data_IF_654700448215
#
_entry.id   IF_654700448215
#
_cell.length_a   1.000
_cell.length_b   1.000
_cell.length_c   1.000
_cell.angle_alpha   90.00
_cell.angle_beta   90.00
_cell.angle_gamma   90.00
#
_symmetry.space_group_name_H-M   'P 1'
#
loop_
_entity.id
_entity.type
_entity.pdbx_description
1 polymer ?
#
# COMPACT_ATOMS: atom_id res chain seq x y z
N UNK A 1 -0.11 50.34 15.47
CA UNK A 1 -0.11 49.72 15.79
C UNK A 1 -0.93 47.97 15.83
N UNK A 2 0.04 47.17 15.81
CA UNK A 2 -0.72 46.04 16.32
C UNK A 2 -1.48 45.10 15.86
N UNK A 3 -1.67 43.69 15.26
CA UNK A 3 -0.76 42.63 14.81
C UNK A 3 -2.08 41.64 14.40
N UNK A 4 -0.95 40.89 13.45
CA UNK A 4 -1.70 39.25 13.01
C UNK A 4 -2.93 38.65 12.56
N UNK A 5 -3.41 38.22 12.31
CA UNK A 5 -3.08 36.43 11.87
C UNK A 5 -2.32 36.22 10.55
N UNK A 6 -1.47 35.68 10.07
CA UNK A 6 -1.28 34.70 9.03
C UNK A 6 -1.47 33.44 9.35
N UNK A 7 -1.96 33.10 8.43
CA UNK A 7 -2.47 31.63 8.76
C UNK A 7 -1.07 30.51 8.52
N UNK A 8 -1.38 30.23 9.44
CA UNK A 8 -0.52 28.83 9.98
C UNK A 8 -0.83 27.64 8.81
N UNK A 9 -0.42 27.30 7.38
CA UNK A 9 0.08 26.48 6.78
C UNK A 9 0.50 25.18 7.88
N UNK A 10 -0.65 23.94 7.86
CA UNK A 10 -0.11 23.01 8.80
C UNK A 10 1.25 22.81 8.39
N UNK A 11 2.66 22.42 8.95
CA UNK A 11 3.58 22.25 8.89
C UNK A 11 3.66 20.37 8.92
N UNK A 12 4.45 19.65 8.24
CA UNK A 12 4.47 18.07 7.83
C UNK A 12 4.52 17.72 6.58
N UNK A 13 4.60 18.58 5.45
CA UNK A 13 5.03 17.77 4.31
C UNK A 13 6.25 18.40 3.50
N UNK A 14 7.66 18.70 4.37
CA UNK A 14 8.15 19.49 3.34
C UNK A 14 8.32 18.85 2.44
N UNK A 15 8.76 19.41 1.29
CA UNK A 15 9.25 19.72 -0.27
C UNK A 15 10.96 18.61 -0.56
N UNK A 16 11.70 18.52 0.99
CA UNK A 16 12.50 17.56 0.66
C UNK A 16 12.35 15.92 0.44
N UNK A 17 10.95 15.99 0.76
CA UNK A 17 10.56 14.48 0.65
C UNK A 17 10.33 13.92 -0.87
N UNK A 18 10.17 14.80 -1.64
CA UNK A 18 9.88 14.23 -3.03
C UNK A 18 11.52 14.41 -4.14
N UNK A 19 12.42 14.90 -3.37
CA UNK A 19 13.77 15.39 -3.81
C UNK A 19 14.60 13.90 -3.73
N UNK A 20 13.96 12.88 -3.30
CA UNK A 20 14.47 11.54 -3.31
C UNK A 20 14.43 10.54 -4.20
N UNK A 21 13.17 11.31 -5.39
CA UNK A 21 12.42 10.33 -6.07
C UNK A 21 13.54 10.47 -7.46
N UNK A 22 14.43 10.93 -7.79
CA UNK A 22 15.02 10.97 -8.47
C UNK A 22 15.77 9.89 -9.50
N UNK A 23 15.32 9.02 -9.82
CA UNK A 23 15.26 8.06 -10.73
C UNK A 23 14.03 8.57 -11.54
N UNK A 24 14.10 9.40 -12.63
CA UNK A 24 13.30 9.66 -13.78
C UNK A 24 13.34 8.72 -14.94
N UNK A 25 12.27 7.78 -14.25
CA UNK A 25 11.66 6.71 -15.28
C UNK A 25 10.10 7.72 -14.76
N UNK A 26 9.16 7.87 -16.07
CA UNK A 26 8.21 7.58 -15.89
C UNK A 26 7.59 6.36 -15.53
N UNK A 27 7.80 5.63 -14.51
CA UNK A 27 7.07 4.78 -13.73
C UNK A 27 5.52 5.07 -14.08
N UNK A 28 4.45 4.42 -14.91
CA UNK A 28 3.23 4.46 -14.89
C UNK A 28 2.79 4.18 -13.53
N UNK A 29 2.80 2.63 -13.09
CA UNK A 29 2.58 2.28 -11.60
C UNK A 29 2.64 3.83 -10.81
N UNK A 30 3.56 4.46 -10.52
CA UNK A 30 3.72 5.83 -9.57
C UNK A 30 2.92 6.54 -9.99
N UNK A 31 2.79 7.02 -11.41
CA UNK A 31 1.74 8.49 -11.88
C UNK A 31 0.68 7.89 -11.36
N UNK A 32 0.29 6.76 -11.62
CA UNK A 32 -1.31 5.77 -10.90
C UNK A 32 -1.61 6.25 -9.58
N UNK A 33 -0.28 6.19 -8.90
CA UNK A 33 -0.65 6.09 -7.67
C UNK A 33 -0.20 7.67 -6.94
N UNK A 34 0.68 8.83 -7.59
CA UNK A 34 0.02 9.89 -7.35
C UNK A 34 -1.36 10.68 -7.75
N UNK A 35 -1.87 10.09 -8.91
CA UNK A 35 -3.10 10.44 -9.42
C UNK A 35 -3.81 9.74 -8.40
N UNK A 36 -3.75 8.55 -7.92
CA UNK A 36 -4.69 7.98 -6.59
C UNK A 36 -5.01 9.11 -5.41
N UNK A 37 -3.64 9.33 -5.29
CA UNK A 37 -3.42 10.00 -3.60
C UNK A 37 -3.89 11.37 -3.70
N UNK A 38 -4.15 12.32 -5.06
CA UNK A 38 -4.39 13.37 -5.19
C UNK A 38 -6.03 13.49 -5.63
N UNK A 39 -6.53 12.24 -6.28
CA UNK A 39 -8.02 11.66 -5.96
C UNK A 39 -8.49 12.03 -4.84
N UNK A 40 -8.14 11.24 -3.62
CA UNK A 40 -8.32 10.86 -2.60
C UNK A 40 -8.47 12.46 -1.67
N UNK A 41 -7.78 12.71 -1.80
CA UNK A 41 -7.37 14.26 -1.94
C UNK A 41 -8.79 15.36 -1.96
N UNK A 42 -8.92 15.15 -3.49
CA UNK A 42 -10.26 15.88 -4.13
C UNK A 42 -11.90 15.22 -3.30
N UNK A 43 -11.68 14.30 -2.79
CA UNK A 43 -13.16 13.51 -2.35
C UNK A 43 -13.06 14.23 -1.11
N UNK A 44 -11.72 14.28 -0.23
CA UNK A 44 -11.53 14.75 1.18
C UNK A 44 -12.19 16.36 1.25
N UNK A 45 -11.68 17.04 0.39
CA UNK A 45 -12.15 18.52 -0.30
C UNK A 45 -13.56 18.45 -0.29
N UNK A 46 -14.21 17.73 -1.18
CA UNK A 46 -15.61 17.35 -1.47
C UNK A 46 -16.81 17.06 -0.34
N UNK A 47 -16.31 16.21 0.73
CA UNK A 47 -16.64 15.83 2.01
C UNK A 47 -16.93 17.59 3.10
N UNK A 48 -15.44 17.96 2.94
CA UNK A 48 -15.03 18.97 4.01
C UNK A 48 -15.97 20.20 3.16
N UNK A 49 -16.46 20.51 2.36
CA UNK A 49 -17.19 21.25 1.34
C UNK A 49 -18.67 21.13 1.79
N UNK A 50 -18.90 19.86 2.17
CA UNK A 50 -20.51 19.65 2.43
C UNK A 50 -20.89 19.84 3.79
N UNK A 51 -19.30 19.00 4.78
CA UNK A 51 -19.62 19.60 6.03
C UNK A 51 -20.23 21.18 6.68
N UNK A 52 -19.42 21.68 5.36
CA UNK A 52 -18.78 23.70 5.62
C UNK A 52 -20.40 24.03 5.23
N UNK A 53 -20.58 23.75 3.77
CA UNK A 53 -21.84 24.40 3.57
C UNK A 53 -22.95 24.00 4.18
N UNK A 54 -23.55 24.23 5.16
CA UNK A 54 -24.76 24.21 5.97
C UNK A 54 -26.11 24.76 4.89
N UNK A 55 -26.67 24.34 3.91
CA UNK A 55 -27.82 24.73 3.65
C UNK A 55 -28.63 25.50 5.09
N UNK A 56 -28.76 26.38 5.26
CA UNK A 56 -29.45 27.12 6.26
C UNK A 56 -31.38 26.30 5.80
N UNK A 57 -32.00 25.85 5.30
CA UNK A 57 -33.04 24.70 4.77
C UNK A 57 -33.28 23.87 4.78
N UNK A 58 -32.26 22.96 5.21
CA UNK A 58 -32.15 21.82 5.53
C UNK A 58 -31.97 21.47 6.95
N UNK A 59 -32.75 20.25 7.32
CA UNK A 59 -32.73 19.90 8.87
C UNK A 59 -31.49 19.24 9.11
N UNK A 60 -30.86 19.11 10.23
CA UNK A 60 -29.87 18.83 10.87
C UNK A 60 -29.45 17.05 10.26
N UNK A 61 -30.96 16.17 9.97
CA UNK A 61 -31.12 15.38 9.73
C UNK A 61 -31.11 14.96 8.72
N UNK A 62 -31.26 15.49 7.74
CA UNK A 62 -31.46 16.22 6.06
C UNK A 62 -29.96 16.31 5.38
N UNK A 63 -28.98 17.25 6.39
CA UNK A 63 -27.41 16.99 5.93
C UNK A 63 -26.76 16.25 6.82
N UNK A 64 -27.02 15.42 7.58
CA UNK A 64 -26.87 14.19 8.04
C UNK A 64 -26.25 13.12 7.23
N UNK A 65 -27.59 12.72 6.76
CA UNK A 65 -27.84 12.28 5.63
C UNK A 65 -27.29 11.97 4.44
N UNK A 66 -27.37 13.53 3.85
CA UNK A 66 -26.60 13.83 2.71
C UNK A 66 -24.83 13.68 2.63
N UNK A 67 -24.50 13.76 3.71
CA UNK A 67 -23.26 13.82 4.13
C UNK A 67 -22.79 12.28 4.33
N UNK A 68 -23.46 11.71 4.93
CA UNK A 68 -23.52 9.92 5.09
C UNK A 68 -23.79 9.62 3.48
N UNK A 69 -24.07 9.86 2.91
CA UNK A 69 -24.67 9.31 1.48
C UNK A 69 -23.14 9.08 0.69
N UNK A 70 -22.74 11.03 0.79
CA UNK A 70 -21.21 10.73 -0.17
C UNK A 70 -19.91 11.15 0.61
N UNK A 71 -19.86 10.73 1.88
CA UNK A 71 -18.89 9.99 2.56
C UNK A 71 -19.00 8.00 1.89
N UNK A 72 -20.11 7.50 1.86
CA UNK A 72 -20.33 5.98 1.81
C UNK A 72 -19.65 6.24 -0.02
N UNK A 73 -20.05 6.82 -0.77
CA UNK A 73 -19.59 6.72 -2.35
C UNK A 73 -18.27 7.13 -2.16
N UNK A 74 -17.96 8.10 -1.72
CA UNK A 74 -15.79 8.39 -1.21
C UNK A 74 -15.36 7.03 -1.23
N UNK A 75 -15.59 6.61 -0.26
CA UNK A 75 -15.25 5.43 0.93
C UNK A 75 -14.82 4.17 -0.30
N UNK A 76 -16.10 4.11 -0.92
CA UNK A 76 -16.06 3.40 -2.24
C UNK A 76 -15.21 3.50 -3.22
N UNK A 77 -15.35 4.67 -3.84
CA UNK A 77 -13.82 5.15 -4.41
C UNK A 77 -12.22 5.42 -3.87
N UNK A 78 -12.36 5.39 -2.79
CA UNK A 78 -10.93 5.36 -2.14
C UNK A 78 -10.78 3.46 -2.15
N UNK A 79 -11.74 2.86 -2.17
CA UNK A 79 -11.52 1.52 -1.76
C UNK A 79 -11.15 0.70 -3.07
N UNK A 80 -11.73 1.15 -4.39
CA UNK A 80 -10.90 1.25 -5.42
C UNK A 80 -9.68 1.70 -6.21
N UNK A 81 -9.41 2.90 -5.53
CA UNK A 81 -7.90 3.37 -6.02
C UNK A 81 -7.09 2.44 -5.03
N UNK A 82 -7.32 2.08 -3.65
CA UNK A 82 -6.19 1.61 -3.28
C UNK A 82 -6.19 0.04 -3.94
N UNK A 83 -7.45 -0.58 -4.00
CA UNK A 83 -7.02 -1.94 -4.90
C UNK A 83 -5.83 -1.80 -6.04
N UNK A 84 -6.34 -1.02 -7.18
CA UNK A 84 -5.89 -0.53 -8.43
C UNK A 84 -4.25 -0.13 -7.73
N UNK A 85 -4.28 0.62 -6.92
CA UNK A 85 -2.62 0.63 -6.64
C UNK A 85 -1.82 -0.04 -5.87
N UNK A 86 -2.98 -1.16 -4.91
CA UNK A 86 -1.98 -2.27 -4.19
C UNK A 86 -1.27 -2.86 -5.37
N UNK A 87 -2.17 -3.80 -6.76
CA UNK A 87 -2.11 -4.01 -7.88
C UNK A 87 -1.00 -4.07 -8.82
N UNK A 88 -1.23 -2.81 -9.00
CA UNK A 88 0.04 -1.92 -9.90
C UNK A 88 1.56 -2.33 -9.10
N UNK A 89 1.31 -2.03 -7.78
CA UNK A 89 3.07 -2.07 -7.40
C UNK A 89 3.32 -3.65 -7.01
N UNK A 90 2.01 -4.41 -6.44
CA UNK A 90 2.55 -6.06 -6.96
C UNK A 90 3.14 -6.25 -8.23
N UNK A 91 2.18 -5.92 -9.24
CA UNK A 91 2.93 -6.56 -10.30
C UNK A 91 4.55 -5.75 -10.86
N UNK A 92 4.22 -4.45 -10.70
CA UNK A 92 5.56 -4.28 -10.43
C UNK A 92 7.09 -4.69 -9.49
N UNK A 93 6.40 -4.89 -8.56
CA UNK A 93 7.49 -5.84 -7.56
C UNK A 93 7.67 -7.07 -7.96
N UNK A 94 7.13 -7.90 -8.51
CA UNK A 94 6.97 -9.40 -8.83
C UNK A 94 8.33 -9.14 -10.17
N UNK A 95 7.68 -8.23 -11.25
CA UNK A 95 8.46 -8.06 -12.50
C UNK A 95 10.00 -7.54 -12.06
N UNK A 96 10.28 -6.44 -10.66
CA UNK A 96 11.48 -6.33 -10.18
C UNK A 96 12.25 -7.23 -9.84
N UNK A 97 11.45 -8.20 -8.94
CA UNK A 97 12.24 -9.49 -8.41
C UNK A 97 12.61 -10.73 -9.35
N UNK A 98 11.60 -10.55 -10.28
CA UNK A 98 12.29 -11.43 -11.25
C UNK A 98 13.17 -10.65 -12.19
N UNK A 99 13.89 -9.49 -12.69
CA UNK A 99 14.35 -9.32 -13.49
C UNK A 99 15.93 -9.60 -12.56
N UNK A 100 15.56 -8.81 -10.97
CA UNK A 100 16.72 -9.33 -10.15
C UNK A 100 17.57 -10.45 -9.94
N UNK A 101 16.23 -11.60 -10.07
CA UNK A 101 16.58 -13.26 -10.01
C UNK A 101 17.33 -13.21 -11.22
N UNK A 102 16.69 -12.85 -12.22
CA UNK A 102 17.69 -13.74 -14.15
C UNK A 102 19.01 -12.80 -13.59
N UNK A 103 19.03 -11.32 -13.30
CA UNK A 103 20.41 -10.26 -13.55
C UNK A 103 21.39 -11.06 -12.34
N UNK A 104 20.81 -11.33 -10.98
CA UNK A 104 21.97 -12.23 -10.07
C UNK A 104 22.19 -13.42 -10.72
N UNK A 105 21.38 -13.95 -11.63
CA UNK A 105 22.70 -15.36 -11.95
C UNK A 105 21.56 -16.34 -10.82
N UNK A 106 20.96 -16.25 -9.76
CA UNK A 106 20.24 -17.33 -8.85
C UNK A 106 19.81 -18.37 -9.53
N UNK A 107 19.31 -17.98 -10.83
CA UNK A 107 18.54 -19.37 -11.59
C UNK A 107 19.02 -20.17 -12.22
N UNK A 108 20.21 -19.60 -12.46
CA UNK A 108 21.34 -21.10 -13.74
C UNK A 108 21.85 -21.81 -12.76
N UNK A 109 22.42 -22.43 -13.85
CA UNK A 109 22.90 -24.44 -13.34
C UNK A 109 24.40 -23.61 -13.78
N UNK A 110 25.00 -24.28 -12.71
CA UNK A 110 26.47 -23.85 -12.36
C UNK A 110 27.19 -25.47 -12.39
N UNK A 111 27.64 -25.56 -13.66
CA UNK A 111 28.11 -27.34 -13.69
C UNK A 111 29.33 -27.38 -12.31
N UNK A 112 29.52 -26.22 -11.56
CA UNK A 112 30.52 -26.88 -10.45
C UNK A 112 29.25 -26.86 -9.20
N UNK A 113 28.35 -26.96 -9.51
CA UNK A 113 27.66 -27.21 -8.05
C UNK A 113 27.57 -27.97 -7.40
N UNK A 114 27.57 -29.23 -8.00
CA UNK A 114 27.87 -30.39 -7.17
C UNK A 114 29.55 -30.40 -6.39
N UNK A 115 30.10 -30.15 -6.59
CA UNK A 115 31.37 -29.91 -5.96
C UNK A 115 31.66 -28.60 -4.88
N UNK A 116 31.23 -27.67 -5.11
CA UNK A 116 30.06 -26.73 -3.96
C UNK A 116 29.51 -27.55 -3.02
N UNK A 117 28.79 -28.50 -3.47
CA UNK A 117 27.84 -28.77 -1.94
C UNK A 117 28.28 -30.10 -1.45
N UNK A 118 29.77 -30.96 -1.78
CA UNK A 118 30.73 -31.81 -1.58
C UNK A 118 31.33 -30.85 -0.21
N UNK A 119 32.14 -29.81 -0.93
CA UNK A 119 32.68 -29.29 0.27
C UNK A 119 32.37 -28.47 1.22
N UNK A 120 31.17 -28.16 1.21
CA UNK A 120 29.95 -27.30 2.07
C UNK A 120 29.47 -28.34 2.79
N UNK A 121 29.60 -30.05 2.43
CA UNK A 121 29.07 -31.43 3.49
C UNK A 121 30.48 -31.30 4.40
N UNK A 122 31.57 -31.42 4.06
CA UNK A 122 32.76 -31.74 4.57
C UNK A 122 32.70 -30.84 6.06
N UNK A 123 32.42 -29.40 5.88
CA UNK A 123 32.77 -28.66 6.54
C UNK A 123 31.87 -28.88 7.76
N UNK A 124 32.54 -28.19 9.13
CA UNK A 124 32.10 -27.91 10.23
C UNK A 124 30.92 -27.13 9.93
N UNK A 125 29.89 -27.07 11.09
CA UNK A 125 28.67 -26.69 11.04
C UNK A 125 29.28 -24.57 11.05
N UNK A 126 30.58 -24.39 12.04
CA UNK A 126 30.79 -22.99 11.79
C UNK A 126 31.45 -22.49 10.32
N UNK A 127 32.50 -23.28 10.15
CA UNK A 127 33.11 -23.37 9.27
C UNK A 127 31.83 -23.00 7.67
N UNK A 128 31.17 -24.00 7.81
CA UNK A 128 29.85 -23.76 7.11
C UNK A 128 29.25 -22.28 6.47
N UNK A 129 29.05 -21.73 7.88
CA UNK A 129 28.21 -20.59 8.22
C UNK A 129 29.04 -19.22 7.66
N UNK A 130 30.01 -19.54 8.20
CA UNK A 130 31.30 -18.76 7.77
C UNK A 130 31.81 -18.45 6.31
N UNK A 131 31.74 -19.65 5.32
CA UNK A 131 31.79 -19.42 4.12
C UNK A 131 30.63 -18.86 3.45
N UNK A 132 29.31 -19.44 3.97
CA UNK A 132 27.93 -18.93 3.46
C UNK A 132 27.70 -17.58 3.08
N UNK A 133 28.24 -16.47 4.68
CA UNK A 133 28.63 -15.29 5.20
C UNK A 133 29.44 -14.52 4.13
N UNK A 134 30.77 -15.27 4.00
CA UNK A 134 31.53 -14.57 2.72
C UNK A 134 31.14 -14.95 1.56
N UNK A 135 30.71 -15.76 1.26
CA UNK A 135 30.33 -15.89 -0.47
C UNK A 135 28.94 -14.48 -0.71
N UNK A 136 28.14 -14.44 0.90
CA UNK A 136 27.28 -13.11 0.78
C UNK A 136 27.97 -12.35 0.28
N UNK A 137 28.81 -11.95 1.43
CA UNK A 137 29.47 -10.59 1.12
C UNK A 137 30.37 -10.44 -0.25
N UNK A 138 31.39 -11.40 -0.36
CA UNK A 138 31.89 -11.29 -2.00
C UNK A 138 31.12 -11.26 -3.30
N UNK A 139 29.63 -11.04 -3.17
CA UNK A 139 28.33 -11.59 -3.84
C UNK A 139 28.90 -13.03 -5.48
N UNK A 140 29.19 -13.83 -4.21
CA UNK A 140 29.08 -15.25 -5.07
C UNK A 140 28.08 -16.03 -5.11
N UNK A 141 27.71 -15.83 -6.08
CA UNK A 141 25.98 -16.45 -6.46
C UNK A 141 26.29 -17.40 -6.45
N UNK A 142 27.02 -18.15 -7.71
CA UNK A 142 27.22 -19.47 -7.75
C UNK A 142 27.10 -20.63 -6.46
N UNK A 143 28.13 -20.10 -5.79
CA UNK A 143 27.92 -20.95 -4.25
C UNK A 143 26.40 -20.70 -3.57
N UNK A 144 25.93 -19.49 -3.59
CA UNK A 144 24.56 -19.74 -3.11
C UNK A 144 23.54 -19.99 -4.12
N UNK A 145 23.14 -19.82 -5.30
CA UNK A 145 22.69 -20.59 -6.35
C UNK A 145 22.50 -22.63 -6.34
N UNK A 146 23.77 -23.15 -6.16
CA UNK A 146 24.28 -23.90 -5.56
C UNK A 146 23.65 -24.82 -4.20
N UNK A 147 23.14 -23.76 -3.28
CA UNK A 147 22.67 -24.34 -2.30
C UNK A 147 21.22 -23.84 -1.67
N UNK A 148 20.55 -23.32 -2.75
CA UNK A 148 19.18 -22.23 -2.38
C UNK A 148 18.08 -23.54 -2.02
N UNK A 149 17.79 -25.02 -3.24
CA UNK A 149 16.73 -25.35 -3.48
C UNK A 149 17.57 -27.05 -2.69
N UNK A 150 18.26 -26.83 -1.62
CA UNK A 150 18.91 -27.98 -0.66
C UNK A 150 18.41 -28.03 0.47
N UNK A 151 18.49 -29.15 1.31
CA UNK A 151 18.07 -29.59 2.77
C UNK A 151 19.06 -28.32 3.60
N UNK A 152 18.26 -27.87 4.18
CA UNK A 152 19.30 -26.91 5.58
C UNK A 152 20.39 -27.22 6.17
N UNK A 153 20.61 -28.42 6.05
CA UNK A 153 22.02 -29.15 6.33
C UNK A 153 23.20 -27.99 5.40
N UNK A 154 23.16 -27.85 3.85
CA UNK A 154 23.99 -27.29 3.02
C UNK A 154 24.26 -26.07 3.39
N UNK A 155 23.29 -25.20 3.70
CA UNK A 155 23.02 -23.54 4.55
C UNK A 155 23.27 -23.26 5.56
N UNK A 156 23.96 -24.89 6.24
CA UNK A 156 23.69 -24.34 7.77
C UNK A 156 22.94 -23.94 8.41
N UNK A 157 23.20 -23.88 9.96
CA UNK A 157 22.70 -23.23 11.17
C UNK A 157 22.35 -21.63 11.15
N UNK A 158 22.58 -20.92 9.94
CA UNK A 158 22.33 -20.22 9.16
C UNK A 158 20.60 -19.59 9.74
N UNK A 159 20.32 -19.22 10.77
CA UNK A 159 18.80 -18.73 11.35
C UNK A 159 18.07 -17.80 10.23
N UNK A 160 18.58 -17.63 9.32
CA UNK A 160 18.47 -16.82 8.43
C UNK A 160 17.41 -17.46 7.13
N UNK A 161 15.76 -17.49 6.77
CA UNK A 161 16.10 -17.48 6.07
C UNK A 161 16.31 -17.43 4.76
N UNK A 162 16.32 -18.36 3.92
CA UNK A 162 17.11 -18.36 2.21
C UNK A 162 16.78 -17.62 1.39
N UNK A 163 15.40 -16.79 2.03
CA UNK A 163 14.67 -15.69 0.94
C UNK A 163 15.43 -14.03 1.80
N UNK A 164 16.18 -14.25 2.77
CA UNK A 164 17.08 -13.13 3.19
C UNK A 164 18.08 -13.19 2.25
N UNK A 165 19.24 -14.01 2.30
CA UNK A 165 20.02 -14.55 2.02
C UNK A 165 20.25 -13.92 0.17
N UNK A 166 19.18 -14.29 -0.69
CA UNK A 166 18.49 -14.40 -1.71
C UNK A 166 18.41 -12.41 -2.03
N UNK A 167 18.10 -11.98 -1.07
CA UNK A 167 17.54 -10.62 -1.05
C UNK A 167 19.11 -9.77 -0.64
N UNK A 168 20.18 -10.23 0.17
CA UNK A 168 21.38 -9.75 0.03
C UNK A 168 22.01 -10.14 -0.91
N UNK A 169 22.22 -11.37 -1.48
CA UNK A 169 23.07 -11.36 -3.05
C UNK A 169 22.19 -10.35 -4.06
N UNK A 170 20.98 -10.04 -3.98
CA UNK A 170 20.26 -9.27 -5.30
C UNK A 170 20.87 -8.06 -4.82
N UNK A 171 21.00 -7.37 -3.49
CA UNK A 171 21.51 -6.20 -3.11
C UNK A 171 23.01 -5.38 -3.76
N UNK A 172 23.49 -6.75 -3.79
CA UNK A 172 25.12 -6.68 -4.16
C UNK A 172 25.39 -6.92 -5.44
N UNK A 173 24.61 -7.67 -5.88
CA UNK A 173 24.50 -7.73 -7.56
C UNK A 173 23.77 -6.59 -8.83
N UNK A 174 22.85 -6.54 -8.34
CA UNK A 174 21.81 -5.59 -8.59
C UNK A 174 21.02 -4.42 -7.99
N UNK A 175 21.95 -3.36 -7.09
CA UNK A 175 22.05 -2.53 -6.40
C UNK A 175 20.45 -1.98 -7.10
N UNK A 176 20.76 -1.42 -8.06
CA UNK A 176 19.70 -0.53 -9.02
C UNK A 176 18.37 -1.06 -8.90
N UNK A 177 18.35 -2.47 -8.76
CA UNK A 177 16.45 -3.10 -8.78
C UNK A 177 16.60 -3.43 -7.29
N UNK A 178 17.37 -3.44 -6.41
CA UNK A 178 16.70 -3.32 -4.67
C UNK A 178 16.50 -1.64 -4.64
N UNK A 179 17.32 -0.22 -4.90
CA UNK A 179 17.03 0.34 -5.12
C UNK A 179 15.39 0.98 -5.24
N UNK A 180 14.54 0.19 -6.27
CA UNK A 180 13.90 0.14 -6.96
C UNK A 180 12.58 -0.14 -6.12
N UNK A 181 12.90 -1.50 -5.73
CA UNK A 181 12.24 -2.23 -4.67
C UNK A 181 11.61 -1.87 -3.20
N UNK A 182 12.86 -0.82 -2.52
CA UNK A 182 12.95 0.17 -1.63
C UNK A 182 11.85 1.34 -1.49
N UNK A 183 12.25 1.66 -2.97
CA UNK A 183 11.00 2.82 -3.67
C UNK A 183 9.43 2.35 -3.91
N UNK A 184 9.33 1.05 -4.65
CA UNK A 184 8.30 0.89 -4.14
C UNK A 184 7.70 0.64 -2.62
N UNK A 185 7.81 0.01 -1.73
CA UNK A 185 7.86 0.06 -0.36
C UNK A 185 7.62 0.99 0.56
N UNK A 186 8.20 2.29 0.13
CA UNK A 186 8.03 3.62 0.32
C UNK A 186 6.62 4.18 -0.17
N UNK A 187 6.56 3.94 -1.22
CA UNK A 187 4.91 3.82 -2.00
C UNK A 187 3.88 3.30 -1.67
N UNK A 188 4.35 2.33 -1.08
CA UNK A 188 3.43 1.34 -0.68
C UNK A 188 2.60 2.11 1.19
N UNK A 189 3.47 2.58 1.67
CA UNK A 189 3.79 3.33 2.87
C UNK A 189 2.73 4.33 2.70
N UNK A 190 3.27 5.43 1.53
CA UNK A 190 2.39 6.72 1.44
C UNK A 190 1.29 6.82 1.02
N UNK A 191 0.88 5.23 0.26
CA UNK A 191 -0.29 4.83 -0.27
C UNK A 191 -0.88 4.42 0.99
N UNK A 192 -0.53 3.36 1.82
CA UNK A 192 -1.51 3.40 3.41
C UNK A 192 -1.66 4.55 4.46
N UNK A 193 -0.65 5.49 4.54
CA UNK A 193 -0.98 6.29 5.19
C UNK A 193 -2.42 7.36 4.41
N UNK A 194 -1.95 7.71 3.08
CA UNK A 194 -3.13 8.19 2.52
C UNK A 194 -4.67 7.81 2.97
N UNK A 195 -4.96 6.44 3.02
CA UNK A 195 -6.16 5.81 3.03
C UNK A 195 -6.31 5.78 4.22
N UNK A 196 -5.66 5.74 5.16
CA UNK A 196 -6.12 5.76 6.66
C UNK A 196 -6.21 7.08 6.68
N UNK A 197 -5.53 8.27 6.52
CA UNK A 197 -5.73 9.63 6.76
C UNK A 197 -7.28 9.81 6.10
N UNK A 198 -7.33 9.47 4.78
CA UNK A 198 -8.82 9.95 4.48
C UNK A 198 -9.81 9.13 5.32
N UNK A 199 -9.74 8.08 5.76
CA UNK A 199 -10.61 7.57 6.53
C UNK A 199 -11.11 7.92 7.67
N UNK A 200 -10.24 8.29 8.56
CA UNK A 200 -10.16 9.13 9.55
C UNK A 200 -10.83 10.21 9.82
N UNK A 201 -10.24 10.90 8.79
CA UNK A 201 -11.05 12.43 8.39
C UNK A 201 -12.58 12.75 8.47
N UNK A 202 -12.30 11.26 7.05
CA UNK A 202 -13.87 11.20 6.47
C UNK A 202 -14.78 10.69 8.34
N UNK A 203 -14.56 10.11 8.88
CA UNK A 203 -14.77 9.37 10.26
C UNK A 203 -15.04 10.79 10.92
N UNK A 204 -13.93 11.57 11.26
CA UNK A 204 -13.62 12.67 12.08
C UNK A 204 -15.13 14.02 11.53
N UNK A 205 -15.63 13.73 10.33
CA UNK A 205 -16.51 14.89 10.07
C UNK A 205 -18.05 14.37 10.31
N UNK A 206 -18.13 13.29 10.80
CA UNK A 206 -19.40 12.66 11.17
C UNK A 206 -19.91 13.42 12.23
N UNK A 207 -21.49 13.60 11.72
CA UNK A 207 -22.28 13.87 12.60
C UNK A 207 -23.62 12.18 13.30
N UNK A 208 -22.85 11.57 13.93
CA UNK A 208 -23.43 10.15 13.89
C UNK A 208 -25.04 10.20 14.91
N UNK A 209 -25.03 10.74 15.65
CA UNK A 209 -26.39 11.29 15.96
C UNK A 209 -27.09 11.99 15.15
N UNK A 210 -26.96 12.56 14.27
CA UNK A 210 -28.06 13.04 13.07
C UNK A 210 -28.24 12.80 12.43
N UNK A 211 -26.80 11.32 11.82
CA UNK A 211 -27.09 10.05 11.01
C UNK A 211 -27.81 8.80 11.72
N UNK A 212 -27.89 8.75 12.56
CA UNK A 212 -28.37 7.60 13.65
C UNK A 212 -30.34 7.93 13.40
N UNK A 213 -30.38 9.48 13.54
CA UNK A 213 -31.90 9.65 13.44
C UNK A 213 -32.38 9.88 12.21
N UNK A 214 -31.78 10.22 11.09
CA UNK A 214 -32.07 10.06 9.69
C UNK A 214 -32.17 9.08 9.51
N UNK A 215 -31.29 7.97 9.72
CA UNK A 215 -31.81 6.73 8.97
C UNK A 215 -33.17 6.23 10.01
N UNK A 216 -33.28 6.60 10.93
CA UNK A 216 -34.74 5.71 11.52
C UNK A 216 -35.82 6.95 11.05
N UNK A 217 -36.24 7.96 10.46
CA UNK A 217 -36.89 8.73 9.97
C UNK A 217 -36.79 8.16 8.39
N UNK A 218 -36.03 7.60 7.78
CA UNK A 218 -36.23 7.59 6.13
C UNK A 218 -36.64 6.09 6.40
N UNK A 219 -36.34 5.27 7.60
CA UNK A 219 -36.89 3.73 7.55
C UNK A 219 -38.41 3.64 7.77
N UNK A 220 -38.98 4.45 8.46
CA UNK A 220 -40.48 4.83 9.32
C UNK A 220 -41.14 6.07 8.32
N UNK A 221 -40.58 6.59 7.37
CA UNK A 221 -40.90 6.95 6.03
C UNK A 221 -41.32 5.82 5.21
N UNK A 222 -40.38 5.02 4.54
CA UNK A 222 -40.23 3.58 3.95
C UNK A 222 -41.64 2.53 4.03
N UNK A 223 -41.66 2.42 5.42
CA UNK A 223 -42.87 1.64 6.24
C UNK A 223 -43.78 2.37 6.06
N UNK A 224 -44.21 3.81 6.16
CA UNK A 224 -45.51 4.56 5.82
C UNK A 224 -46.16 4.04 4.43
N UNK A 225 -45.01 4.63 3.68
CA UNK A 225 -44.94 4.24 2.47
C UNK A 225 -45.29 3.44 1.60
N UNK A 226 -44.66 2.16 2.22
CA UNK A 226 -45.30 0.41 2.03
C UNK A 226 -46.67 0.57 2.88
N UNK A 227 -46.99 1.05 3.58
CA UNK A 227 -48.37 0.65 4.30
C UNK A 227 -49.23 1.37 3.51
N UNK A 228 -48.77 2.41 3.09
CA UNK A 228 -50.36 3.81 2.36
C UNK A 228 -50.05 2.70 1.19
N UNK A 229 -49.07 2.40 0.27
CA UNK A 229 -49.45 1.84 -0.76
C UNK A 229 -50.08 0.25 -1.07
N UNK A 230 -50.14 -0.54 0.19
CA UNK A 230 -50.76 -1.72 0.42
C UNK A 230 -52.23 -0.88 0.89
N UNK A 231 -52.43 0.12 1.47
CA UNK A 231 -53.81 0.39 1.71
C UNK A 231 -54.47 1.12 0.67
N UNK A 232 -53.51 1.30 -0.63
CA UNK A 232 -54.65 1.86 -1.70
C UNK A 232 -54.84 0.77 -2.84
N UNK A 233 -54.32 -0.46 -2.37
CA UNK A 233 -54.51 -1.62 -3.32
C UNK A 233 -53.76 -1.54 -4.56
N UNK A 234 -52.77 -0.79 -4.80
CA UNK A 234 -51.77 -1.22 -6.15
C UNK A 234 -51.18 -2.35 -5.82
N UNK A 235 -51.71 -3.06 -7.20
CA UNK A 235 -50.97 -4.14 -7.26
C UNK A 235 -49.82 -4.59 -7.17
N UNK A 236 -48.77 -5.60 -6.52
CA UNK A 236 -47.72 -5.87 -6.28
C UNK A 236 -47.21 -6.71 -7.22
N UNK A 237 -46.45 -5.96 -8.11
CA UNK A 237 -45.62 -6.91 -9.56
C UNK A 237 -44.72 -6.91 -8.81
#
# INVERSE_FOLDING_TARGET
MQHFLRGTTPAGLTDAGVRHLNHEKNVPEFALLGAGIERMGELHKTLSTIRATSDSRQTPEARAFKYKTVRDQALAKVGLINAQARKALNDRRERLRTEAFKKSGLLETYPQAQEVRQVLRGLSQKERDAEINAAIDRGDVWVIAAVRNYPPLLTGKIGMPMELIENLIISKVAPELDAELEDLKTAETHLDIAVDTFAREAERMRDIEAEGRAVKDAQATAEADAAFAKALGAPVE
#
